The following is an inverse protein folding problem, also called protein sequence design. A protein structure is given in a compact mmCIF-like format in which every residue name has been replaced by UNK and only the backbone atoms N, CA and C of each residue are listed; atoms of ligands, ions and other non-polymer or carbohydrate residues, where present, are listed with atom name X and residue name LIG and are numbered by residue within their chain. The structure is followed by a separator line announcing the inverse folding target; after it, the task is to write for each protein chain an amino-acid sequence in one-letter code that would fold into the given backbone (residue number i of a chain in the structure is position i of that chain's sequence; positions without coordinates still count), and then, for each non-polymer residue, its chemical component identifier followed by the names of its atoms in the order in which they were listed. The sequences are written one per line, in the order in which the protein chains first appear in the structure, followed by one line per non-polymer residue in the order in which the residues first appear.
data_IF_541453038133
#
_entry.id   IF_541453038133
#
_cell.length_a   1.000
_cell.length_b   1.000
_cell.length_c   1.000
_cell.angle_alpha   90.00
_cell.angle_beta   90.00
_cell.angle_gamma   90.00
#
_symmetry.space_group_name_H-M   'P 1'
#
loop_
_entity.id
_entity.type
_entity.pdbx_description
1 polymer ?
#
# COMPACT_ATOMS: atom_id res chain seq x y z
N UNK A 1 0.58 2.72 -22.62
CA UNK A 1 0.87 2.69 -21.75
C UNK A 1 1.09 4.07 -21.16
N UNK A 2 0.65 4.03 -19.80
CA UNK A 2 0.57 5.80 -19.54
C UNK A 2 2.13 6.06 -18.27
N UNK A 3 2.72 6.57 -18.64
CA UNK A 3 4.28 7.21 -18.32
C UNK A 3 3.80 8.29 -17.21
N UNK A 4 4.63 7.69 -16.18
CA UNK A 4 4.26 8.63 -15.10
C UNK A 4 4.91 10.07 -15.45
N UNK A 5 4.20 10.84 -15.01
CA UNK A 5 4.73 12.17 -15.46
C UNK A 5 5.60 12.63 -14.00
N UNK A 6 6.60 13.68 -14.80
CA UNK A 6 7.61 14.05 -13.91
C UNK A 6 7.14 15.62 -12.97
N UNK A 7 6.90 15.38 -11.98
CA UNK A 7 6.60 16.56 -10.75
C UNK A 7 7.73 17.49 -11.16
N UNK A 8 7.34 18.96 -11.20
CA UNK A 8 8.31 20.44 -10.74
C UNK A 8 8.20 19.86 -9.28
N UNK A 9 10.33 19.68 -8.91
CA UNK A 9 10.40 20.07 -7.84
C UNK A 9 11.04 21.28 -7.60
N UNK A 10 11.01 21.59 -6.12
CA UNK A 10 11.68 22.55 -5.21
C UNK A 10 12.46 22.82 -4.47
N UNK A 11 13.11 20.76 -4.07
CA UNK A 11 13.48 21.12 -3.00
C UNK A 11 12.93 21.11 -1.54
N UNK A 12 12.07 21.34 -1.34
CA UNK A 12 11.20 21.78 -0.15
C UNK A 12 10.28 20.97 0.41
N UNK A 13 10.34 20.54 1.35
CA UNK A 13 9.64 19.26 2.00
C UNK A 13 8.23 19.33 1.21
N UNK A 14 7.94 17.94 1.57
CA UNK A 14 6.37 17.65 0.79
C UNK A 14 5.37 17.85 1.73
N UNK A 15 4.80 18.82 1.50
CA UNK A 15 3.18 19.19 2.78
C UNK A 15 1.72 18.46 2.18
N UNK A 16 1.72 17.25 1.08
CA UNK A 16 0.85 17.06 0.21
C UNK A 16 1.44 15.96 -0.23
N UNK A 17 0.79 14.74 -0.17
CA UNK A 17 0.90 13.57 -0.88
C UNK A 17 -0.49 13.16 -1.49
N UNK A 18 -0.05 13.20 -2.71
CA UNK A 18 -1.25 13.11 -3.94
C UNK A 18 -1.41 11.42 -4.23
N UNK A 19 -2.19 10.56 -4.14
CA UNK A 19 -2.50 9.33 -4.52
C UNK A 19 -2.68 9.55 -6.02
N UNK A 20 -2.22 8.50 -7.05
CA UNK A 20 -2.38 8.26 -8.45
C UNK A 20 -3.08 6.60 -8.44
N UNK A 21 -4.16 7.12 -9.22
CA UNK A 21 -4.82 5.83 -9.81
C UNK A 21 -4.77 5.64 -10.93
N UNK A 22 -5.08 4.25 -11.27
CA UNK A 22 -5.07 3.51 -12.80
C UNK A 22 -6.06 2.46 -12.64
N UNK A 23 -7.11 2.76 -13.77
CA UNK A 23 -8.55 2.06 -13.75
C UNK A 23 -8.82 1.13 -11.99
N UNK A 24 -9.11 1.92 -11.03
CA UNK A 24 -9.34 2.08 -9.82
C UNK A 24 -7.94 1.08 -9.01
N UNK A 25 -6.82 1.53 -9.59
CA UNK A 25 -5.74 0.57 -8.67
C UNK A 25 -5.10 1.67 -7.88
N UNK A 26 -4.42 1.65 -6.59
CA UNK A 26 -3.39 2.64 -6.28
C UNK A 26 -2.02 2.79 -6.78
N UNK A 27 -1.68 2.79 -7.31
CA UNK A 27 -0.75 2.75 -8.38
C UNK A 27 1.00 3.43 -8.10
N UNK A 28 0.56 4.22 -7.60
CA UNK A 28 1.97 5.82 -7.22
C UNK A 28 0.98 6.78 -6.47
N UNK A 29 2.18 7.44 -5.33
CA UNK A 29 1.97 8.82 -5.02
C UNK A 29 2.97 9.69 -5.16
N UNK A 30 2.72 11.00 -5.79
CA UNK A 30 3.13 12.22 -5.36
C UNK A 30 3.24 12.85 -4.23
N UNK A 31 4.60 13.14 -3.85
CA UNK A 31 4.94 13.91 -3.15
C UNK A 31 5.12 15.74 -3.33
N UNK A 32 4.09 16.38 -3.14
CA UNK A 32 4.82 18.47 -3.50
C UNK A 32 4.61 18.92 -1.95
N UNK A 33 5.19 20.31 -2.06
CA UNK A 33 4.85 20.85 -1.66
C UNK A 33 3.41 21.54 -1.99
N UNK A 34 2.50 22.43 -1.13
CA UNK A 34 1.34 23.27 -1.28
C UNK A 34 1.60 24.25 -2.18
N UNK A 35 2.68 24.87 -3.10
CA UNK A 35 2.65 25.66 -3.81
C UNK A 35 2.21 24.67 -5.20
N UNK A 36 3.08 23.39 -5.54
CA UNK A 36 3.29 22.64 -6.53
C UNK A 36 1.73 21.87 -6.41
N UNK A 37 1.01 21.52 -5.46
CA UNK A 37 0.05 20.40 -5.71
C UNK A 37 -1.28 20.56 -6.66
N UNK A 38 -1.59 21.98 -6.67
CA UNK A 38 -2.65 21.99 -8.43
C UNK A 38 -1.68 21.79 -9.66
N UNK A 39 -0.03 21.97 -9.66
CA UNK A 39 0.03 21.90 -11.11
C UNK A 39 0.39 20.55 -11.30
N UNK A 40 0.97 19.76 -10.39
CA UNK A 40 1.37 17.82 -10.29
C UNK A 40 0.12 17.54 -10.28
N UNK A 41 -1.39 17.72 -9.96
CA UNK A 41 -2.63 17.34 -10.10
C UNK A 41 -2.80 17.17 -11.54
N UNK A 42 -2.76 18.63 -12.05
CA UNK A 42 -3.33 18.94 -13.65
C UNK A 42 -2.42 18.03 -14.24
N UNK A 43 -1.12 18.16 -14.27
CA UNK A 43 -0.16 17.29 -15.16
C UNK A 43 -0.65 15.47 -14.93
N UNK A 44 -0.88 15.18 -13.76
CA UNK A 44 -1.63 13.46 -13.65
C UNK A 44 -2.60 13.31 -14.22
N UNK A 45 -3.50 14.00 -13.76
CA UNK A 45 -5.18 14.38 -15.09
C UNK A 45 -4.57 14.15 -16.51
N UNK A 46 -4.13 15.02 -16.78
CA UNK A 46 -3.66 15.07 -18.30
C UNK A 46 -2.82 13.76 -18.88
N UNK A 47 -2.21 12.79 -17.68
CA UNK A 47 -1.99 12.07 -18.35
C UNK A 47 -2.85 10.99 -18.35
N UNK A 48 -4.37 11.08 -17.70
CA UNK A 48 -5.19 9.97 -17.85
C UNK A 48 -4.97 9.35 -16.64
N UNK A 49 -4.57 9.85 -15.58
CA UNK A 49 -4.91 9.09 -14.26
C UNK A 49 -5.54 10.20 -13.37
N UNK A 50 -6.00 9.44 -12.20
CA UNK A 50 -7.02 9.72 -10.93
C UNK A 50 -6.03 10.66 -9.86
N UNK A 51 -5.96 11.66 -9.83
CA UNK A 51 -5.60 12.42 -8.38
C UNK A 51 -5.74 12.75 -7.17
N UNK A 52 -5.68 12.54 -6.03
CA UNK A 52 -6.35 12.39 -5.46
C UNK A 52 -5.46 13.36 -4.11
N UNK A 53 -5.15 14.65 -3.95
CA UNK A 53 -4.49 15.34 -2.66
C UNK A 53 -4.94 14.87 -1.69
N UNK A 54 -4.35 14.45 -0.55
CA UNK A 54 -4.32 13.99 1.41
C UNK A 54 -3.04 14.74 1.68
N UNK A 55 -3.75 15.12 2.99
CA UNK A 55 -2.71 15.39 4.03
C UNK A 55 -1.19 14.10 4.16
N UNK A 56 -0.57 14.82 4.04
CA UNK A 56 1.27 13.85 4.64
C UNK A 56 0.71 12.91 6.15
N UNK A 57 1.24 12.12 5.94
CA UNK A 57 1.14 11.03 7.17
C UNK A 57 2.02 11.33 8.38
N UNK A 58 2.29 11.15 9.39
CA UNK A 58 2.70 11.67 10.11
C UNK A 58 4.20 11.60 10.27
N UNK A 59 4.52 10.25 9.58
CA UNK A 59 5.93 9.48 9.94
C UNK A 59 6.75 9.40 8.14
N UNK A 60 6.43 10.35 7.40
CA UNK A 60 6.65 10.50 5.95
C UNK A 60 7.36 11.70 5.74
N UNK A 61 8.76 11.62 5.69
CA UNK A 61 9.45 13.00 4.96
C UNK A 61 10.02 12.49 3.73
N UNK A 62 9.42 13.57 2.75
CA UNK A 62 9.63 13.41 0.93
C UNK A 62 9.67 14.93 0.58
N UNK A 63 10.96 14.84 -0.47
CA UNK A 63 10.78 16.22 -1.14
C UNK A 63 10.15 16.04 -1.99
N UNK A 64 10.21 17.86 -2.16
CA UNK A 64 8.62 18.12 -3.04
C UNK A 64 9.24 17.63 -4.57
N UNK A 65 8.41 17.07 -5.28
CA UNK A 65 8.94 16.32 -6.88
C UNK A 65 9.27 14.81 -6.17
N UNK A 66 8.79 14.42 -4.82
CA UNK A 66 9.11 12.50 -5.22
C UNK A 66 8.12 11.81 -5.50
N UNK A 67 8.05 10.93 -6.13
CA UNK A 67 7.12 10.02 -6.53
C UNK A 67 7.45 8.58 -6.21
N UNK A 68 7.05 7.99 -5.68
CA UNK A 68 6.73 6.37 -5.08
C UNK A 68 6.01 5.81 -6.10
N UNK A 69 6.63 4.65 -6.84
CA UNK A 69 5.91 3.94 -7.41
C UNK A 69 5.52 2.49 -6.78
N UNK A 70 3.88 2.08 -6.20
CA UNK A 70 3.56 1.18 -5.83
C UNK A 70 4.43 -0.16 -6.64
N UNK A 71 5.06 -1.20 -5.91
CA UNK A 71 5.07 -2.67 -6.96
C UNK A 71 4.62 -3.15 -7.39
N UNK A 72 3.28 -3.09 -6.68
CA UNK A 72 1.95 -3.82 -7.16
C UNK A 72 1.02 -3.05 -7.81
N UNK A 73 1.05 -1.76 -8.61
CA UNK A 73 0.62 -0.89 -9.51
C UNK A 73 0.60 -0.92 -10.50
N UNK A 74 -0.25 -0.93 -11.38
CA UNK A 74 -0.08 -0.38 -13.31
C UNK A 74 0.88 -0.47 -13.52
N UNK A 75 1.84 1.06 -13.36
CA UNK A 75 2.49 2.40 -13.54
C UNK A 75 3.78 1.44 -12.97
N UNK A 76 3.82 0.24 -12.20
CA UNK A 76 5.51 -0.56 -12.06
C UNK A 76 6.06 -1.26 -13.22
N UNK A 77 7.19 -0.78 -13.37
CA UNK A 77 8.16 -1.41 -14.32
C UNK A 77 8.02 -2.61 -14.97
N UNK A 78 7.29 -3.63 -16.36
CA UNK A 78 7.39 -4.58 -16.33
C UNK A 78 8.62 -5.12 -16.33
N UNK A 79 8.44 -6.23 -15.27
CA UNK A 79 9.69 -7.37 -15.28
C UNK A 79 9.92 -7.95 -16.79
N UNK A 80 11.44 -7.64 -17.39
CA UNK A 80 11.95 -8.14 -18.03
C UNK A 80 11.69 -10.16 -18.09
N UNK A 81 10.94 -10.50 -16.91
CA UNK A 81 10.75 -12.08 -16.78
C UNK A 81 8.92 -12.04 -16.42
N UNK A 82 7.96 -12.41 -17.44
CA UNK A 82 6.69 -12.43 -17.18
C UNK A 82 6.33 -13.58 -16.46
N UNK A 83 7.50 -14.76 -15.73
CA UNK A 83 7.20 -15.50 -14.92
C UNK A 83 6.75 -15.13 -13.52
N UNK A 84 7.04 -14.35 -13.08
CA UNK A 84 7.17 -13.38 -12.03
C UNK A 84 6.05 -12.66 -11.83
N UNK A 85 4.90 -11.96 -10.57
CA UNK A 85 4.28 -11.60 -10.75
C UNK A 85 5.07 -10.17 -10.47
N UNK A 86 4.78 -8.99 -10.41
CA UNK A 86 5.44 -7.91 -10.09
C UNK A 86 5.90 -7.40 -8.96
N UNK A 87 4.72 -7.57 -7.53
CA UNK A 87 5.09 -7.82 -6.28
C UNK A 87 6.13 -8.81 -5.70
N UNK A 88 6.76 -9.69 -6.27
CA UNK A 88 7.51 -10.83 -6.32
C UNK A 88 8.80 -10.22 -5.49
N UNK A 89 9.37 -10.88 -4.39
CA UNK A 89 10.84 -10.75 -3.97
C UNK A 89 11.56 -12.08 -4.73
N UNK A 90 10.88 -12.75 -5.72
CA UNK A 90 11.59 -13.53 -6.58
C UNK A 90 12.43 -14.58 -5.71
N UNK A 91 12.58 -14.44 -4.11
CA UNK A 91 13.71 -15.72 -3.64
C UNK A 91 13.00 -17.14 -3.77
N UNK A 92 13.42 -17.91 -3.92
CA UNK A 92 13.26 -19.43 -4.03
C UNK A 92 11.90 -19.42 -4.12
N UNK A 93 10.76 -19.09 -5.54
CA UNK A 93 9.57 -19.41 -5.44
C UNK A 93 9.20 -20.61 -5.70
N UNK A 94 10.09 -21.66 -6.78
CA UNK A 94 10.37 -22.75 -7.20
C UNK A 94 10.04 -23.45 -5.79
N UNK A 95 10.71 -24.05 -5.15
CA UNK A 95 10.86 -24.25 -4.05
C UNK A 95 10.21 -23.54 -2.49
N UNK A 96 9.45 -22.75 -2.91
CA UNK A 96 8.40 -22.66 -1.95
C UNK A 96 6.62 -22.88 -2.63
N UNK A 97 6.79 -23.35 -3.63
CA UNK A 97 5.85 -23.29 -4.49
C UNK A 97 4.95 -22.30 -4.88
N UNK A 98 5.27 -21.47 -4.22
CA UNK A 98 4.35 -19.97 -4.53
C UNK A 98 5.17 -18.16 -4.78
N UNK A 99 4.68 -18.07 -5.27
CA UNK A 99 5.30 -16.07 -5.54
C UNK A 99 4.73 -15.60 -4.35
N UNK A 100 5.63 -14.70 -3.05
CA UNK A 100 5.56 -14.19 -2.38
C UNK A 100 6.24 -12.31 -2.47
N UNK A 101 5.35 -11.57 -1.98
CA UNK A 101 6.09 -10.19 -1.64
C UNK A 101 7.26 -10.18 -0.71
N UNK A 102 7.93 -9.15 -0.20
CA UNK A 102 8.06 -8.88 1.00
C UNK A 102 7.49 -8.88 1.94
N UNK A 103 7.97 -9.54 3.28
CA UNK A 103 6.45 -9.40 4.44
C UNK A 103 6.86 -7.95 5.00
N UNK A 104 5.67 -7.17 5.00
CA UNK A 104 5.17 -6.26 5.89
C UNK A 104 5.40 -6.59 7.55
N UNK A 105 6.24 -6.17 8.29
CA UNK A 105 5.77 -6.47 9.76
C UNK A 105 4.98 -5.45 10.41
N UNK A 106 3.80 -5.73 11.40
CA UNK A 106 3.35 -5.01 11.64
C UNK A 106 3.62 -4.68 13.34
N UNK A 107 4.24 -3.43 12.72
CA UNK A 107 5.37 -2.77 14.06
C UNK A 107 4.31 -2.12 14.63
N UNK A 108 4.68 -1.65 16.20
CA UNK A 108 3.66 -0.91 16.48
C UNK A 108 4.91 0.22 17.74
N UNK A 109 5.98 -0.11 17.39
CA UNK A 109 7.26 0.50 18.31
C UNK A 109 6.89 -0.30 19.84
N UNK A 110 6.44 -0.92 20.23
CA UNK A 110 6.34 -1.94 21.49
C UNK A 110 6.24 -2.81 21.62
N UNK A 111 6.11 -3.64 22.88
CA UNK A 111 6.45 -5.03 23.30
C UNK A 111 4.81 -5.78 22.89
N UNK A 112 4.21 -6.14 21.63
CA UNK A 112 3.32 -7.27 21.06
C UNK A 112 3.92 -8.53 21.75
N UNK A 113 2.44 -9.17 22.14
CA UNK A 113 2.36 -10.42 22.98
C UNK A 113 3.04 -11.56 21.73
N UNK A 114 2.55 -11.24 20.35
CA UNK A 114 2.97 -12.04 19.05
C UNK A 114 3.02 -11.61 17.74
N UNK A 115 4.01 -11.59 16.87
CA UNK A 115 4.83 -10.44 15.76
C UNK A 115 3.51 -10.99 14.85
N UNK A 116 2.94 -10.27 14.14
CA UNK A 116 2.43 -10.47 12.68
C UNK A 116 3.00 -10.18 11.68
N UNK A 117 3.22 -10.52 10.34
CA UNK A 117 3.73 -10.42 9.30
C UNK A 117 2.50 -10.24 8.44
N UNK A 118 2.11 -9.45 7.13
CA UNK A 118 1.92 -9.31 5.77
C UNK A 118 2.40 -9.69 4.63
N UNK A 119 1.64 -10.62 3.77
CA UNK A 119 2.39 -10.69 2.54
C UNK A 119 1.38 -10.84 1.21
N UNK A 120 1.93 -10.55 0.10
CA UNK A 120 1.21 -11.11 -0.52
C UNK A 120 1.54 -12.48 -1.73
N UNK A 121 1.02 -13.58 -1.61
CA UNK A 121 1.41 -14.45 -1.86
C UNK A 121 0.29 -14.86 -3.08
N UNK A 122 0.93 -16.08 -3.89
CA UNK A 122 0.36 -16.27 -5.48
C UNK A 122 0.86 -17.70 -5.60
N UNK A 123 -0.29 -18.86 -5.67
CA UNK A 123 0.67 -19.79 -6.27
C UNK A 123 1.50 -19.71 -7.93
N UNK A 124 2.23 -21.08 -8.02
CA UNK A 124 2.83 -20.87 -9.35
C UNK A 124 1.58 -21.57 -10.00
N UNK A 125 0.61 -21.02 -10.17
CA UNK A 125 -0.31 -21.65 -11.32
C UNK A 125 -0.53 -20.54 -12.18
N UNK A 126 -0.54 -20.36 -13.49
CA UNK A 126 -1.03 -19.24 -14.09
C UNK A 126 -2.69 -18.93 -13.80
N UNK A 127 -3.23 -19.35 -13.47
CA UNK A 127 -4.85 -18.69 -13.16
C UNK A 127 -5.22 -18.86 -11.60
N UNK A 128 -3.86 -18.72 -11.20
CA UNK A 128 -3.66 -18.63 -9.50
C UNK A 128 -4.16 -17.21 -9.33
N UNK A 129 -5.33 -16.54 -8.66
CA UNK A 129 -5.16 -15.18 -8.47
C UNK A 129 -4.23 -14.97 -7.03
N UNK A 130 -3.45 -13.84 -6.63
CA UNK A 130 -3.05 -13.34 -5.92
C UNK A 130 -3.93 -13.24 -4.19
N UNK A 131 -3.62 -13.37 -2.88
CA UNK A 131 -3.87 -13.51 -1.83
C UNK A 131 -3.01 -13.07 -1.21
N UNK A 132 -3.55 -12.20 0.39
CA UNK A 132 -3.04 -11.64 1.58
C UNK A 132 -2.54 -12.76 2.30
N UNK A 133 -1.71 -13.16 2.94
CA UNK A 133 -0.94 -14.00 3.40
C UNK A 133 -1.03 -13.28 4.79
N UNK A 134 -2.09 -13.72 6.49
CA UNK A 134 -1.80 -12.75 7.37
C UNK A 134 -0.68 -13.72 8.61
N UNK A 135 0.28 -13.96 8.97
CA UNK A 135 0.99 -14.91 10.09
C UNK A 135 1.40 -14.26 10.56
N UNK A 136 1.22 -15.11 11.94
CA UNK A 136 1.58 -14.71 13.17
C UNK A 136 2.10 -15.47 13.41
N UNK A 137 3.19 -15.19 14.07
CA UNK A 137 3.98 -16.13 15.43
C UNK A 137 4.60 -15.80 16.86
N UNK A 138 4.23 -16.72 17.57
CA UNK A 138 3.80 -16.57 19.11
C UNK A 138 5.28 -17.95 19.66
N UNK A 139 6.18 -17.42 19.77
CA UNK A 139 7.32 -17.95 20.45
C UNK A 139 7.92 -18.96 19.27
N UNK A 140 8.08 -20.32 18.96
CA UNK A 140 8.05 -21.29 18.10
C UNK A 140 6.83 -21.26 17.12
N UNK A 141 5.64 -21.45 17.41
CA UNK A 141 4.51 -21.57 17.00
C UNK A 141 4.35 -20.79 16.15
N UNK A 142 3.88 -20.92 14.23
CA UNK A 142 3.31 -19.86 13.37
C UNK A 142 2.02 -20.39 12.84
N UNK A 143 0.68 -19.67 12.77
CA UNK A 143 -0.40 -19.28 12.07
C UNK A 143 -0.64 -18.97 11.03
N UNK A 144 -0.99 -19.43 10.05
CA UNK A 144 -1.10 -17.87 8.57
C UNK A 144 -2.87 -18.20 8.22
N UNK A 145 -3.50 -16.84 8.12
CA UNK A 145 -4.41 -16.78 7.93
C UNK A 145 -4.59 -16.71 6.10
N UNK A 146 -5.09 -17.34 5.25
CA UNK A 146 -4.87 -16.39 3.62
C UNK A 146 -6.20 -15.93 3.47
N UNK A 147 -6.12 -14.59 2.92
CA UNK A 147 -7.38 -13.76 2.63
C UNK A 147 -7.19 -13.93 1.02
N UNK A 148 -8.51 -13.94 0.11
CA UNK A 148 -8.83 -12.84 -0.91
C UNK A 148 -8.45 -11.66 -0.99
N UNK A 149 -8.06 -10.84 -2.28
CA UNK A 149 -8.05 -9.40 -1.89
C UNK A 149 -9.06 -8.76 -1.60
N UNK A 150 -9.95 -8.95 -2.41
CA UNK A 150 -11.83 -8.71 -1.79
C UNK A 150 -11.58 -8.76 -0.43
N UNK A 151 -11.56 -9.93 0.55
CA UNK A 151 -11.86 -10.49 1.63
C UNK A 151 -10.62 -9.57 2.61
N UNK A 152 -9.56 -9.20 2.40
CA UNK A 152 -8.50 -7.97 2.65
C UNK A 152 -8.92 -6.50 2.56
N UNK A 153 -9.39 -6.32 1.60
CA UNK A 153 -10.23 -4.99 1.31
C UNK A 153 -10.84 -4.82 2.29
N UNK A 154 -11.97 -5.66 1.87
CA UNK A 154 -13.31 -5.67 3.13
C UNK A 154 -12.97 -5.70 4.69
N UNK A 155 -11.89 -6.35 4.81
CA UNK A 155 -11.35 -6.69 5.98
C UNK A 155 -10.39 -5.37 6.88
N UNK A 156 -9.84 -4.52 5.72
CA UNK A 156 -9.53 -2.90 6.04
C UNK A 156 -10.11 -1.91 6.48
N UNK A 157 -11.35 -1.78 5.65
CA UNK A 157 -12.39 -1.38 6.15
C UNK A 157 -13.66 -1.71 8.01
N UNK A 158 -13.19 -2.64 7.69
CA UNK A 158 -13.78 -2.97 9.35
C UNK A 158 -13.01 -3.12 10.69
N UNK A 159 -11.81 -2.97 10.15
CA UNK A 159 -11.06 -2.82 10.85
C UNK A 159 -10.40 -1.53 11.28
N UNK A 160 -10.73 -0.33 10.03
CA UNK A 160 -10.91 0.82 10.86
C UNK A 160 -12.16 1.93 11.48
N UNK A 161 -13.55 1.05 11.13
CA UNK A 161 -14.63 1.04 11.64
C UNK A 161 -14.18 0.75 13.05
N UNK A 162 -13.70 -0.76 13.76
CA UNK A 162 -13.31 -0.84 15.11
C UNK A 162 -12.79 -0.03 15.88
N UNK A 163 -11.47 0.37 15.12
CA UNK A 163 -10.24 0.86 15.65
C UNK A 163 -11.34 2.71 16.05
N UNK A 164 -12.17 3.57 15.41
CA UNK A 164 -12.47 4.64 15.64
C UNK A 164 -14.11 4.36 16.84
N UNK A 165 -14.17 3.09 16.41
CA UNK A 165 -14.93 2.52 18.18
C UNK A 165 -14.32 2.86 18.90
N UNK A 166 -12.88 2.67 19.27
CA UNK A 166 -12.68 2.80 20.58
C UNK A 166 -12.04 4.22 21.09
N UNK A 167 -12.09 4.63 20.10
CA UNK A 167 -12.05 6.83 20.51
C UNK A 167 -13.68 7.29 20.75
N UNK A 168 -14.28 6.96 20.25
CA UNK A 168 -15.45 7.68 20.71
C UNK A 168 -16.49 7.15 22.02
N UNK A 169 -15.47 6.34 22.86
CA UNK A 169 -15.83 5.90 24.31
C UNK A 169 -15.04 7.46 25.70
N UNK A 170 -14.60 8.15 24.70
CA UNK A 170 -14.09 9.62 25.89
C UNK A 170 -14.80 10.63 25.69
N UNK A 171 -15.95 10.73 25.19
CA UNK A 171 -16.88 11.86 25.19
C UNK A 171 -18.34 11.42 25.54
N UNK A 172 -18.34 11.55 26.72
CA UNK A 172 -19.44 11.35 27.44
C UNK A 172 -20.71 12.03 27.25
N UNK A 173 -22.15 11.16 26.75
CA UNK A 173 -23.06 12.00 26.46
C UNK A 173 -24.24 11.09 26.86
N UNK A 174 -24.70 10.84 27.98
CA UNK A 174 -26.22 10.13 28.54
C UNK A 174 -27.44 10.26 27.08
N UNK A 175 -27.91 9.56 26.68
CA UNK A 175 -29.57 9.35 25.82
C UNK A 175 -29.95 8.39 27.13
N UNK A 176 -31.00 10.07 27.62
CA UNK A 176 -32.55 9.33 28.13
C UNK A 176 -33.15 9.85 27.28
#
# INVERSE_FOLDING_TARGET
MSTLPTPPACGEPATVRIELYTADSLDACAYTCAAHTIHVTAVVVKAGMDAHPVGMAPDVDRPCGYVHVYPTGTLATEPADLTHPRWCDRGDCARRGRHRSPALHLDTNRPEAFIVDVALVQALHPAAAPMVALTSVEGSATACLLLSVGQARVLRYRLGNLIDMTKATRNGGRWT
#
